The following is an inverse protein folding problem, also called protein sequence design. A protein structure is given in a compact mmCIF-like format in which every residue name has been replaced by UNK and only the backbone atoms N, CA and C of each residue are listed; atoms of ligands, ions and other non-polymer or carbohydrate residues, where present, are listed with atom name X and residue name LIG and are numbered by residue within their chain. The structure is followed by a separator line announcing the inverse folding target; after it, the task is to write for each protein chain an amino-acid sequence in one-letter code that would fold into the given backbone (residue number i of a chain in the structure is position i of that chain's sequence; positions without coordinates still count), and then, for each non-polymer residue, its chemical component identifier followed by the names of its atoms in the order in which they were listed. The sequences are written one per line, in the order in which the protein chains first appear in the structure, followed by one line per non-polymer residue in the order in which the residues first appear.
data_IF_111727446185
#
_entry.id   IF_111727446185
#
_cell.length_a   1.000
_cell.length_b   1.000
_cell.length_c   1.000
_cell.angle_alpha   90.00
_cell.angle_beta   90.00
_cell.angle_gamma   90.00
#
_symmetry.space_group_name_H-M   'P 1'
#
loop_
_entity.id
_entity.type
_entity.pdbx_description
1 polymer ?
#
# COMPACT_ATOMS: atom_id res chain seq x y z
N UNK A 1 -16.32 11.34 59.80
CA UNK A 1 -16.58 10.33 60.44
C UNK A 1 -15.78 8.93 59.39
N UNK A 2 -14.22 8.89 60.48
CA UNK A 2 -13.73 8.12 60.76
C UNK A 2 -13.10 6.88 60.54
N UNK A 3 -12.51 6.50 59.98
CA UNK A 3 -11.17 5.95 61.20
C UNK A 3 -11.48 4.84 60.42
N UNK A 4 -9.89 4.14 59.93
CA UNK A 4 -8.89 4.05 60.33
C UNK A 4 -8.42 2.16 60.81
N UNK A 5 -7.54 1.96 59.67
CA UNK A 5 -6.17 0.80 59.91
C UNK A 5 -6.37 -0.22 60.26
N UNK A 6 -5.13 -0.82 59.75
CA UNK A 6 -3.82 -1.21 59.16
C UNK A 6 -3.15 -2.54 60.22
N UNK A 7 -2.58 -3.53 59.73
CA UNK A 7 -1.54 -4.36 59.96
C UNK A 7 -0.80 -4.95 59.19
N UNK A 8 0.48 -5.58 58.99
CA UNK A 8 1.45 -5.35 58.95
C UNK A 8 2.12 -6.49 60.04
N UNK A 9 2.68 -7.72 59.11
CA UNK A 9 3.79 -8.13 60.14
C UNK A 9 4.30 -9.86 59.05
N UNK A 10 5.30 -9.80 58.29
CA UNK A 10 6.80 -9.97 58.80
C UNK A 10 6.86 -11.14 59.48
N UNK A 11 7.92 -11.80 59.02
CA UNK A 11 8.99 -12.67 59.94
C UNK A 11 9.86 -14.09 58.98
N UNK A 12 10.96 -13.75 58.18
CA UNK A 12 12.25 -14.48 58.53
C UNK A 12 12.72 -15.61 58.98
N UNK A 13 13.65 -16.09 58.55
CA UNK A 13 14.36 -17.53 58.78
C UNK A 13 13.96 -18.59 58.44
N UNK A 14 14.75 -19.20 58.04
CA UNK A 14 16.37 -20.15 57.93
C UNK A 14 15.93 -21.00 57.28
N UNK A 15 17.70 -20.89 57.10
CA UNK A 15 18.36 -22.16 56.30
C UNK A 15 19.18 -23.04 57.20
N UNK A 16 19.72 -24.07 56.97
CA UNK A 16 21.22 -24.81 56.89
C UNK A 16 21.32 -25.22 55.97
N UNK A 17 22.40 -25.65 55.68
CA UNK A 17 23.54 -26.93 54.77
C UNK A 17 23.46 -28.42 55.23
N UNK A 18 23.54 -28.62 54.51
CA UNK A 18 24.52 -30.37 54.56
C UNK A 18 25.78 -30.42 53.07
N UNK A 19 26.42 -30.38 53.28
CA UNK A 19 27.73 -31.31 52.55
C UNK A 19 27.30 -32.53 52.16
N UNK A 20 28.02 -32.84 51.09
CA UNK A 20 28.18 -34.06 50.48
C UNK A 20 28.97 -34.42 49.41
N UNK A 21 30.42 -34.05 49.63
CA UNK A 21 31.49 -34.60 48.41
C UNK A 21 31.57 -35.92 48.27
N UNK A 22 31.42 -36.35 46.68
CA UNK A 22 32.06 -37.63 46.53
C UNK A 22 32.81 -37.23 45.06
N UNK A 23 34.13 -37.38 45.54
CA UNK A 23 35.08 -37.76 44.40
C UNK A 23 35.13 -39.14 43.89
N UNK A 24 34.87 -39.37 42.49
CA UNK A 24 35.09 -40.59 41.86
C UNK A 24 36.48 -39.82 40.80
N UNK A 25 37.42 -40.40 41.09
CA UNK A 25 38.23 -40.43 39.68
C UNK A 25 38.16 -42.07 39.15
N UNK A 26 38.35 -41.31 37.82
CA UNK A 26 38.95 -42.41 36.63
C UNK A 26 39.53 -42.28 35.97
N UNK A 27 40.58 -43.11 35.66
CA UNK A 27 41.65 -42.78 35.09
C UNK A 27 41.05 -43.12 33.68
N UNK A 28 41.69 -42.62 32.73
CA UNK A 28 41.72 -42.72 31.40
C UNK A 28 43.24 -42.59 30.96
N UNK A 29 42.56 -43.65 29.97
CA UNK A 29 43.72 -44.65 29.37
C UNK A 29 43.79 -43.85 27.84
N UNK A 30 45.27 -43.52 27.69
CA UNK A 30 45.34 -42.57 26.39
C UNK A 30 46.01 -43.67 25.34
N UNK A 31 45.19 -44.04 24.28
CA UNK A 31 46.17 -45.08 23.21
C UNK A 31 45.99 -43.95 22.44
N UNK A 32 46.98 -43.82 21.36
CA UNK A 32 47.43 -42.89 20.19
C UNK A 32 46.55 -43.56 18.78
N UNK A 33 45.33 -42.85 18.73
CA UNK A 33 44.76 -43.58 16.85
C UNK A 33 45.45 -42.55 16.06
N UNK A 34 45.70 -42.82 15.07
CA UNK A 34 46.59 -42.43 14.00
C UNK A 34 45.55 -41.51 13.14
N UNK A 35 46.07 -39.93 12.69
CA UNK A 35 45.75 -39.03 11.53
C UNK A 35 45.45 -40.12 10.23
N UNK A 36 43.67 -40.60 10.14
CA UNK A 36 43.45 -40.98 8.83
C UNK A 36 42.97 -39.92 8.21
N UNK A 37 42.97 -38.77 7.37
CA UNK A 37 42.32 -37.68 6.48
C UNK A 37 40.88 -38.48 6.16
N UNK A 38 39.69 -37.79 6.67
CA UNK A 38 38.07 -38.23 6.63
C UNK A 38 38.13 -36.73 6.07
N UNK A 39 38.08 -35.86 4.72
CA UNK A 39 37.44 -34.95 4.45
C UNK A 39 35.91 -35.70 4.08
N UNK A 40 35.07 -34.92 5.18
CA UNK A 40 33.73 -35.25 5.21
C UNK A 40 33.39 -34.21 4.76
N UNK A 41 33.15 -34.04 3.27
CA UNK A 41 32.17 -33.10 2.80
C UNK A 41 30.84 -32.50 3.20
N UNK A 42 30.90 -31.56 4.24
CA UNK A 42 29.27 -30.60 4.73
C UNK A 42 28.57 -30.24 3.86
N UNK A 43 27.08 -31.11 3.27
CA UNK A 43 27.00 -30.72 1.93
C UNK A 43 26.42 -29.22 2.94
N UNK A 44 26.83 -28.41 1.79
CA UNK A 44 26.46 -27.12 1.92
C UNK A 44 25.00 -27.27 1.17
N UNK A 45 24.26 -26.87 2.96
CA UNK A 45 22.75 -26.52 2.49
C UNK A 45 22.67 -25.48 1.59
N UNK A 46 22.69 -25.20 0.29
CA UNK A 46 21.64 -24.88 -0.66
C UNK A 46 20.41 -23.98 -0.49
N UNK A 47 20.94 -23.30 0.00
CA UNK A 47 19.34 -22.16 0.53
C UNK A 47 18.57 -22.50 -0.83
N UNK A 48 17.61 -23.14 -0.55
CA UNK A 48 16.69 -23.12 -1.51
C UNK A 48 15.55 -22.25 -1.92
N UNK A 49 16.50 -21.68 -3.20
CA UNK A 49 15.90 -20.37 -3.96
C UNK A 49 14.17 -20.80 -3.82
N UNK A 50 13.60 -19.69 -3.10
CA UNK A 50 12.02 -19.08 -3.37
C UNK A 50 11.43 -20.12 -3.96
N UNK A 51 10.16 -20.76 -3.45
CA UNK A 51 9.23 -21.36 -4.18
C UNK A 51 8.83 -20.39 -5.86
N UNK A 52 9.20 -21.03 -6.74
CA UNK A 52 8.96 -20.31 -8.19
C UNK A 52 7.46 -20.71 -8.36
N UNK A 53 6.79 -19.76 -8.47
CA UNK A 53 5.69 -19.78 -8.76
C UNK A 53 6.04 -21.20 -9.95
N UNK A 54 5.16 -21.84 -10.21
CA UNK A 54 5.21 -22.91 -11.48
C UNK A 54 4.71 -22.26 -12.53
N UNK A 55 5.53 -21.89 -13.50
CA UNK A 55 4.88 -21.18 -14.56
C UNK A 55 3.74 -21.70 -15.40
N UNK A 56 2.17 -20.88 -15.41
CA UNK A 56 1.08 -21.86 -15.59
C UNK A 56 1.51 -22.21 -17.09
N UNK A 57 0.67 -23.39 -17.80
CA UNK A 57 0.34 -23.94 -18.99
C UNK A 57 -0.39 -22.93 -19.90
N UNK A 58 -0.47 -22.93 -21.07
CA UNK A 58 -1.11 -21.88 -22.05
C UNK A 58 -2.43 -21.96 -21.45
N UNK A 59 -3.11 -23.41 -21.76
CA UNK A 59 -4.72 -23.05 -20.90
C UNK A 59 -4.71 -22.23 -19.70
N UNK A 60 -3.87 -22.83 -18.71
CA UNK A 60 -3.66 -22.10 -17.62
C UNK A 60 -3.87 -20.42 -17.51
N UNK A 61 -2.99 -19.80 -18.34
CA UNK A 61 -2.76 -18.63 -18.59
C UNK A 61 -3.68 -17.92 -19.14
N UNK A 62 -4.91 -18.70 -20.45
CA UNK A 62 -6.12 -18.31 -20.45
C UNK A 62 -6.93 -18.33 -19.58
N UNK A 63 -6.99 -19.36 -18.44
CA UNK A 63 -7.75 -19.09 -17.83
C UNK A 63 -7.76 -17.72 -15.91
N UNK A 64 -6.62 -17.61 -16.02
CA UNK A 64 -6.17 -16.40 -15.53
C UNK A 64 -6.03 -14.98 -15.85
N UNK A 65 -5.56 -15.25 -16.93
CA UNK A 65 -5.25 -13.81 -18.10
C UNK A 65 -6.45 -12.81 -19.09
N UNK A 66 -7.27 -14.16 -18.97
CA UNK A 66 -8.30 -13.31 -20.27
C UNK A 66 -9.54 -13.56 -19.42
N UNK A 67 -9.69 -13.52 -18.03
CA UNK A 67 -11.12 -13.13 -16.61
C UNK A 67 -11.70 -14.96 -17.62
N UNK A 68 -11.47 -15.82 -17.82
CA UNK A 68 -12.31 -16.53 -18.14
C UNK A 68 -13.04 -17.21 -16.75
N UNK A 69 -14.40 -18.35 -16.89
CA UNK A 69 -14.52 -18.51 -15.71
C UNK A 69 -14.64 -19.66 -15.66
N UNK A 70 -13.91 -20.63 -14.45
CA UNK A 70 -13.74 -22.06 -14.19
C UNK A 70 -15.05 -23.03 -14.65
N UNK A 71 -14.86 -24.13 -15.26
CA UNK A 71 -15.91 -24.72 -15.51
C UNK A 71 -15.34 -25.98 -15.22
N UNK A 72 -14.55 -26.29 -14.80
CA UNK A 72 -13.95 -27.66 -13.90
C UNK A 72 -13.87 -27.39 -11.95
N UNK A 73 -13.88 -28.57 -11.43
CA UNK A 73 -13.23 -28.55 -10.57
C UNK A 73 -11.68 -28.50 -10.38
N UNK A 74 -10.96 -29.23 -11.45
CA UNK A 74 -9.25 -28.63 -11.29
C UNK A 74 -8.81 -27.80 -11.45
N UNK A 75 -9.81 -27.40 -12.77
CA UNK A 75 -9.28 -25.32 -12.84
C UNK A 75 -9.69 -24.40 -11.26
N UNK A 76 -10.50 -25.14 -10.95
CA UNK A 76 -10.57 -24.40 -9.44
C UNK A 76 -9.46 -24.59 -8.22
N UNK A 77 -9.04 -25.98 -8.37
CA UNK A 77 -8.06 -25.96 -7.45
C UNK A 77 -6.59 -25.82 -8.28
N UNK A 78 -6.52 -25.24 -9.00
CA UNK A 78 -4.92 -24.81 -9.83
C UNK A 78 -5.69 -23.62 -9.54
N UNK A 79 -6.58 -22.77 -9.62
CA UNK A 79 -6.40 -21.50 -9.02
C UNK A 79 -6.42 -21.14 -7.68
N UNK A 80 -7.33 -21.56 -6.65
CA UNK A 80 -6.76 -21.80 -5.83
C UNK A 80 -5.23 -21.90 -4.97
N UNK A 81 -4.47 -23.09 -5.67
CA UNK A 81 -2.95 -23.62 -5.65
C UNK A 81 -2.68 -21.82 -6.00
N UNK A 82 -2.61 -21.26 -7.45
CA UNK A 82 -1.89 -20.05 -7.45
C UNK A 82 -2.21 -18.97 -7.10
N UNK A 83 -3.44 -18.62 -6.63
CA UNK A 83 -3.69 -17.36 -5.41
C UNK A 83 -2.70 -17.46 -4.18
N UNK A 84 -2.67 -18.73 -3.73
CA UNK A 84 -2.14 -19.34 -2.32
C UNK A 84 -0.85 -19.08 -2.47
N UNK A 85 0.32 -19.24 -3.60
CA UNK A 85 1.79 -19.16 -3.37
C UNK A 85 1.79 -18.03 -4.44
N UNK A 86 1.13 -17.52 -5.19
CA UNK A 86 1.32 -15.75 -5.25
C UNK A 86 1.03 -14.88 -4.09
N UNK A 87 0.18 -15.06 -3.57
CA UNK A 87 -0.05 -14.55 -2.46
C UNK A 87 1.24 -14.25 -1.18
N UNK A 88 1.85 -15.77 -1.23
CA UNK A 88 3.33 -16.09 -0.26
C UNK A 88 4.33 -15.55 -0.97
N UNK A 89 4.39 -15.34 -2.43
CA UNK A 89 5.43 -14.88 -2.95
C UNK A 89 5.69 -13.19 -2.86
N UNK A 90 4.11 -12.44 -2.92
CA UNK A 90 4.15 -10.86 -2.53
C UNK A 90 3.82 -10.75 -1.59
N UNK A 91 3.77 -11.33 -0.51
CA UNK A 91 3.68 -10.62 1.19
C UNK A 91 4.67 -10.35 2.24
N UNK A 92 5.57 -10.69 1.55
CA UNK A 92 7.43 -9.65 1.90
C UNK A 92 7.43 -8.65 1.34
N UNK A 93 7.03 -8.15 0.02
CA UNK A 93 7.09 -6.80 -0.27
C UNK A 93 6.29 -5.99 0.09
N UNK A 94 4.89 -6.21 0.73
CA UNK A 94 3.79 -5.60 1.35
C UNK A 94 3.95 -5.10 2.87
N UNK A 95 3.92 -3.69 2.91
CA UNK A 95 4.04 -3.15 4.21
C UNK A 95 2.92 -2.57 4.36
N UNK A 96 2.94 -2.51 5.42
CA UNK A 96 2.14 -1.22 6.70
C UNK A 96 2.57 -0.23 6.79
N UNK A 97 2.63 1.24 6.98
CA UNK A 97 2.67 2.35 6.96
C UNK A 97 2.35 3.37 7.80
N UNK A 98 2.63 3.73 8.73
CA UNK A 98 2.00 4.20 9.79
C UNK A 98 2.68 5.73 9.77
N UNK A 99 1.81 6.82 9.72
CA UNK A 99 2.16 8.14 9.34
C UNK A 99 1.68 8.71 10.93
N UNK A 100 2.31 9.00 12.23
CA UNK A 100 1.83 9.22 13.39
C UNK A 100 0.06 8.92 13.57
N UNK A 101 -0.79 9.21 13.26
CA UNK A 101 -1.95 8.35 14.05
C UNK A 101 -2.42 7.61 12.78
N UNK A 102 -2.26 8.14 11.57
CA UNK A 102 -2.83 7.75 10.31
C UNK A 102 -2.08 6.10 10.13
N UNK A 103 -3.11 5.17 9.64
CA UNK A 103 -2.12 3.76 9.08
C UNK A 103 -2.66 3.93 7.87
N UNK A 104 -1.91 3.03 7.00
CA UNK A 104 -1.98 2.43 5.49
C UNK A 104 -1.28 1.32 5.26
N UNK A 105 -1.21 0.53 3.80
CA UNK A 105 -0.01 0.14 3.30
C UNK A 105 0.46 0.52 2.17
N UNK A 106 0.96 -0.14 2.13
CA UNK A 106 2.39 0.11 0.91
C UNK A 106 2.79 -0.52 0.32
N UNK A 107 3.69 -0.99 -1.24
CA UNK A 107 4.53 -1.91 -1.83
C UNK A 107 5.72 -1.59 -2.19
N UNK A 108 6.65 -2.45 -1.58
CA UNK A 108 8.39 -2.22 -1.81
C UNK A 108 8.48 -2.76 -3.55
N UNK A 109 8.78 -1.85 -4.23
CA UNK A 109 9.00 -1.64 -5.63
C UNK A 109 10.31 -2.33 -5.99
N UNK A 110 11.75 -1.66 -5.45
CA UNK A 110 12.74 -2.09 -5.92
C UNK A 110 13.88 -2.42 -4.85
N UNK A 111 15.10 -2.92 -4.89
CA UNK A 111 15.92 -3.71 -3.82
C UNK A 111 16.59 -2.49 -3.31
N UNK A 112 16.67 -1.40 -3.42
CA UNK A 112 16.56 -0.10 -2.50
C UNK A 112 16.04 0.63 -1.50
N UNK A 113 14.79 -0.27 -2.01
CA UNK A 113 13.58 0.37 -0.48
C UNK A 113 12.92 1.42 -1.04
N UNK A 114 12.64 1.44 -2.70
CA UNK A 114 11.15 2.43 -2.83
C UNK A 114 9.99 2.20 -2.88
N UNK A 115 9.17 2.58 -2.41
CA UNK A 115 7.60 2.27 -1.85
C UNK A 115 6.14 2.78 -2.34
N UNK A 116 6.19 2.41 -3.06
CA UNK A 116 4.55 3.23 -3.49
C UNK A 116 3.64 2.74 -2.68
N UNK A 117 2.37 3.95 -2.50
CA UNK A 117 1.24 4.07 -1.65
C UNK A 117 0.05 4.97 -2.41
N UNK A 118 -0.82 5.20 -1.50
CA UNK A 118 -1.98 6.14 -1.73
C UNK A 118 -1.18 7.52 -1.40
N UNK A 119 -1.63 8.99 -1.88
CA UNK A 119 -1.01 10.19 -1.72
C UNK A 119 -1.22 10.18 0.12
N UNK A 120 -3.10 9.91 0.05
CA UNK A 120 -3.48 10.19 1.25
C UNK A 120 -3.06 9.17 2.33
N UNK A 121 -2.24 8.69 2.36
CA UNK A 121 -1.86 7.99 3.51
C UNK A 121 -0.54 8.56 4.08
N UNK A 122 0.01 8.89 2.95
CA UNK A 122 1.63 10.03 3.74
C UNK A 122 1.57 11.31 3.25
N UNK A 123 0.27 12.13 3.53
CA UNK A 123 -0.02 13.24 2.92
C UNK A 123 0.38 13.94 1.58
N UNK A 124 0.43 15.57 1.96
CA UNK A 124 0.87 15.88 0.41
C UNK A 124 2.35 16.60 0.67
N UNK A 125 2.71 16.48 1.75
CA UNK A 125 4.10 17.00 2.04
C UNK A 125 5.37 15.87 1.70
N UNK A 126 6.12 15.98 1.04
CA UNK A 126 7.62 14.97 0.57
C UNK A 126 8.51 15.86 2.37
N UNK A 127 9.60 15.02 2.41
CA UNK A 127 10.13 14.69 3.32
C UNK A 127 10.16 14.62 4.98
N UNK A 128 8.89 14.30 4.88
CA UNK A 128 8.45 13.89 6.26
C UNK A 128 8.89 12.23 6.88
N UNK A 129 8.63 11.37 7.72
CA UNK A 129 9.07 10.45 8.09
C UNK A 129 7.76 9.53 8.16
N UNK A 130 8.25 8.23 7.96
CA UNK A 130 7.14 7.57 8.38
C UNK A 130 7.90 6.04 8.69
N UNK A 131 6.99 5.07 9.58
CA UNK A 131 7.30 3.68 10.03
C UNK A 131 7.14 3.06 9.12
N UNK A 132 7.16 1.83 8.96
CA UNK A 132 7.15 0.84 7.95
C UNK A 132 7.07 -0.21 8.75
N UNK A 133 7.13 -1.19 8.74
CA UNK A 133 6.51 -2.50 9.49
C UNK A 133 6.67 -3.50 8.33
N UNK A 134 7.60 -4.01 7.90
CA UNK A 134 7.52 -5.50 7.25
C UNK A 134 6.84 -6.46 7.60
N UNK A 135 6.28 -7.49 7.58
CA UNK A 135 6.22 -9.13 7.70
C UNK A 135 7.07 -9.78 7.08
N UNK A 136 8.40 -10.36 7.55
CA UNK A 136 8.93 -11.27 7.62
C UNK A 136 9.22 -12.86 8.20
N UNK A 137 8.96 -14.34 7.25
CA UNK A 137 9.20 -15.18 8.64
C UNK A 137 8.37 -15.42 9.93
N UNK A 138 7.39 -14.50 10.05
CA UNK A 138 6.34 -14.24 10.82
C UNK A 138 6.80 -13.36 11.97
N UNK A 139 7.98 -12.52 11.58
CA UNK A 139 8.12 -11.43 13.09
C UNK A 139 8.21 -10.44 12.10
N UNK A 140 7.71 -9.11 13.06
CA UNK A 140 7.88 -7.54 12.36
C UNK A 140 9.36 -7.21 12.31
N UNK A 141 9.81 -6.98 11.44
CA UNK A 141 10.61 -5.66 11.19
C UNK A 141 10.15 -4.64 11.32
N UNK A 142 10.60 -3.28 11.70
CA UNK A 142 10.32 -1.89 11.39
C UNK A 142 11.76 -1.24 11.45
N UNK A 143 11.60 -0.40 10.11
CA UNK A 143 11.95 0.77 9.32
C UNK A 143 11.67 1.73 9.36
N UNK A 144 12.44 2.97 9.27
CA UNK A 144 11.94 4.60 8.50
C UNK A 144 11.58 4.25 7.52
N UNK A 145 11.18 4.91 6.78
CA UNK A 145 10.86 5.67 5.95
C UNK A 145 10.91 7.08 5.52
N UNK A 146 11.34 7.75 4.16
CA UNK A 146 11.00 9.53 3.93
C UNK A 146 10.01 9.52 2.64
N UNK A 147 9.20 10.47 3.15
CA UNK A 147 8.01 10.63 2.22
C UNK A 147 8.79 11.58 0.66
N UNK A 148 8.57 10.72 -0.45
CA UNK A 148 8.96 11.55 -1.27
C UNK A 148 7.97 12.13 -1.97
N UNK A 149 7.62 12.18 -3.84
CA UNK A 149 6.77 12.84 -4.27
C UNK A 149 5.16 12.32 -4.29
N UNK A 150 4.17 13.00 -4.48
CA UNK A 150 2.96 13.06 -4.29
C UNK A 150 2.62 13.45 -5.31
N UNK A 151 0.80 13.17 -5.53
CA UNK A 151 0.34 13.22 -6.47
C UNK A 151 -1.41 13.60 -5.76
N UNK A 152 -1.59 14.50 -5.14
CA UNK A 152 -3.09 14.10 -4.59
C UNK A 152 -3.85 14.43 -5.04
N UNK A 153 -5.05 14.16 -4.65
CA UNK A 153 -6.71 14.51 -5.64
C UNK A 153 -6.82 13.12 -6.01
N UNK A 154 -7.30 13.52 -7.02
CA UNK A 154 -8.44 12.28 -8.18
C UNK A 154 -7.32 11.00 -8.11
N UNK A 155 -6.07 11.23 -8.27
CA UNK A 155 -4.74 10.24 -8.72
C UNK A 155 -4.52 9.69 -7.61
N UNK A 156 -4.04 10.63 -6.99
CA UNK A 156 -3.98 10.00 -5.35
C UNK A 156 -2.96 9.15 -4.78
N UNK A 157 -2.02 9.15 -6.04
CA UNK A 157 -0.47 8.48 -5.80
C UNK A 157 0.82 9.37 -5.01
N UNK A 158 1.58 8.55 -4.18
CA UNK A 158 2.71 9.05 -2.82
C UNK A 158 4.04 7.67 -3.18
N UNK A 159 5.13 8.31 -3.22
CA UNK A 159 6.47 7.47 -2.87
C UNK A 159 6.79 7.81 -1.74
N UNK A 160 7.64 6.96 -1.35
CA UNK A 160 8.23 6.69 0.05
C UNK A 160 9.61 6.34 -0.11
N UNK A 161 10.94 6.32 0.16
CA UNK A 161 11.90 5.71 0.20
C UNK A 161 12.61 5.22 1.83
N UNK A 162 12.89 3.87 1.61
CA UNK A 162 13.86 3.74 3.22
C UNK A 162 14.82 4.35 3.33
N UNK A 163 14.89 4.52 4.81
CA UNK A 163 16.00 5.05 5.22
C UNK A 163 17.22 3.82 5.59
N UNK A 164 18.55 4.20 5.10
CA UNK A 164 19.73 3.35 5.33
C UNK A 164 20.00 3.63 6.74
N UNK A 165 20.27 2.82 7.54
CA UNK A 165 20.88 3.19 8.97
C UNK A 165 19.27 3.58 9.83
N UNK A 166 18.51 3.17 9.04
CA UNK A 166 17.47 3.78 10.52
C UNK A 166 17.15 2.94 11.80
N UNK A 167 17.38 3.30 12.69
CA UNK A 167 17.79 2.14 13.61
C UNK A 167 16.11 1.81 14.56
N UNK A 168 15.89 0.77 14.77
CA UNK A 168 14.90 -0.30 15.58
C UNK A 168 14.45 0.67 16.06
N UNK A 169 12.59 1.18 15.91
CA UNK A 169 11.77 1.75 16.70
C UNK A 169 11.42 1.08 18.11
N UNK A 170 11.83 1.65 18.98
CA UNK A 170 11.73 1.29 20.74
C UNK A 170 10.17 1.74 21.22
N UNK A 171 9.33 1.30 21.25
CA UNK A 171 7.54 1.48 21.36
C UNK A 171 7.32 1.93 22.76
N UNK A 172 8.25 1.65 23.85
CA UNK A 172 8.18 1.86 25.18
C UNK A 172 9.06 3.44 25.38
N UNK A 173 9.94 3.78 24.38
CA UNK A 173 11.13 5.09 24.77
C UNK A 173 10.23 6.19 23.71
N UNK A 174 9.63 5.57 22.65
CA UNK A 174 9.83 6.33 21.33
C UNK A 174 10.96 6.70 20.45
N UNK A 175 12.05 6.62 20.95
CA UNK A 175 13.31 6.02 20.52
C UNK A 175 13.56 4.70 19.87
N UNK A 176 14.44 5.07 18.67
CA UNK A 176 15.01 4.25 18.02
C UNK A 176 16.41 3.30 19.19
N UNK A 177 15.94 2.13 18.69
CA UNK A 177 17.23 0.85 19.38
C UNK A 177 17.72 0.43 18.26
N UNK A 178 19.04 0.86 18.04
CA UNK A 178 19.85 -0.22 17.01
C UNK A 178 19.47 -0.55 15.68
N UNK A 179 19.96 -0.09 14.65
CA UNK A 179 19.97 -0.53 13.25
C UNK A 179 19.06 -2.17 13.04
N UNK A 180 17.97 -2.16 12.71
CA UNK A 180 17.72 -2.86 11.93
C UNK A 180 18.23 -2.89 10.41
N UNK A 181 19.24 -3.59 10.17
CA UNK A 181 19.65 -4.33 8.75
C UNK A 181 19.00 -4.74 8.00
N UNK A 182 18.39 -4.78 6.82
CA UNK A 182 18.05 -5.97 6.25
C UNK A 182 19.18 -6.39 5.99
N UNK A 183 20.05 -8.02 5.70
CA UNK A 183 21.50 -8.71 5.32
C UNK A 183 20.62 -9.04 3.55
N UNK A 184 21.43 -8.03 2.92
CA UNK A 184 20.73 -7.66 1.42
C UNK A 184 20.35 -7.20 0.83
N UNK A 185 18.99 -7.21 -0.04
CA UNK A 185 18.23 -6.33 -0.39
C UNK A 185 17.06 -6.14 0.04
N UNK A 186 16.29 -4.94 0.12
CA UNK A 186 14.77 -5.91 0.85
C UNK A 186 13.59 -6.40 -0.29
N UNK A 187 12.80 -7.10 0.55
CA UNK A 187 11.95 -7.58 -0.21
C UNK A 187 11.16 -6.57 -1.50
N UNK A 188 11.11 -7.08 -2.51
CA UNK A 188 10.88 -6.47 -3.40
C UNK A 188 10.11 -6.90 -4.43
N UNK A 189 8.83 -6.74 -5.62
CA UNK A 189 8.07 -6.98 -6.81
C UNK A 189 8.26 -6.02 -7.67
N UNK A 190 8.08 -6.33 -8.97
CA UNK A 190 8.37 -5.68 -10.06
C UNK A 190 7.28 -4.87 -10.23
N UNK A 191 7.19 -3.52 -10.74
CA UNK A 191 5.39 -2.99 -11.67
C UNK A 191 5.63 -3.21 -12.68
N UNK A 192 4.43 -3.95 -12.97
CA UNK A 192 3.60 -3.94 -14.12
C UNK A 192 3.01 -3.00 -15.43
N UNK A 193 2.34 -3.50 -16.19
CA UNK A 193 2.00 -2.68 -17.14
C UNK A 193 0.25 -2.44 -16.76
N UNK A 194 -0.52 -1.30 -16.37
CA UNK A 194 -1.76 -0.94 -16.35
C UNK A 194 -2.54 -0.69 -17.19
N UNK A 195 -1.94 -0.23 -18.38
CA UNK A 195 -2.52 0.23 -19.92
C UNK A 195 -3.06 -0.51 -20.44
N UNK A 196 -2.47 -2.22 -20.34
CA UNK A 196 -3.15 -3.07 -21.07
C UNK A 196 -4.10 -4.07 -20.69
N UNK A 197 -4.29 -3.98 -19.23
CA UNK A 197 -5.36 -4.67 -18.47
C UNK A 197 -6.69 -4.98 -19.13
N UNK A 198 -7.60 -5.79 -19.57
CA UNK A 198 -8.63 -5.98 -20.02
C UNK A 198 -9.82 -6.42 -18.49
N UNK A 199 -10.72 -5.86 -19.31
CA UNK A 199 -12.50 -5.78 -18.48
C UNK A 199 -12.34 -7.83 -17.70
N UNK A 200 -12.71 -8.03 -17.12
CA UNK A 200 -12.35 -9.30 -16.48
C UNK A 200 -11.29 -9.92 -16.41
N UNK A 201 -9.80 -9.25 -15.98
CA UNK A 201 -8.58 -10.19 -15.48
C UNK A 201 -8.90 -10.88 -14.23
N UNK A 202 -8.45 -11.57 -13.70
CA UNK A 202 -8.33 -11.64 -12.03
C UNK A 202 -6.93 -11.19 -11.82
N UNK A 203 -7.05 -10.67 -10.58
CA UNK A 203 -6.02 -9.52 -10.25
C UNK A 203 -6.62 -10.01 -8.04
N UNK A 204 -5.34 -9.45 -7.91
CA UNK A 204 -5.32 -10.56 -5.91
C UNK A 204 -4.49 -8.52 -5.51
N UNK A 205 -5.59 -8.20 -4.81
CA UNK A 205 -5.24 -6.84 -3.82
C UNK A 205 -5.14 -7.42 -2.32
N UNK A 206 -3.99 -6.89 -1.88
CA UNK A 206 -3.07 -6.97 -0.98
C UNK A 206 -3.32 -6.30 0.14
N UNK A 207 -3.74 -5.88 1.54
CA UNK A 207 -3.31 -5.05 2.65
C UNK A 207 -3.52 -5.19 4.14
N UNK A 208 -3.29 -4.34 4.77
CA UNK A 208 -3.60 -4.80 6.32
C UNK A 208 -4.97 -3.71 6.75
N UNK A 209 -5.62 -4.40 6.49
CA UNK A 209 -6.73 -3.60 7.08
C UNK A 209 -7.30 -3.68 8.13
N UNK A 210 -7.40 -2.12 9.16
CA UNK A 210 -7.08 -1.56 10.01
C UNK A 210 -5.96 -1.67 11.11
N UNK A 211 -4.65 -1.87 10.29
CA UNK A 211 -3.31 -1.78 10.70
C UNK A 211 -3.08 -3.03 11.03
N UNK A 212 -1.49 -3.23 10.99
CA UNK A 212 -0.97 -5.01 11.73
C UNK A 212 -1.55 -5.41 12.78
N UNK A 213 -2.03 -6.49 12.42
CA UNK A 213 -2.92 -7.76 13.44
C UNK A 213 -2.02 -8.64 13.20
N UNK A 214 -1.21 -8.92 14.11
CA UNK A 214 -0.42 -10.32 14.12
C UNK A 214 -0.72 -12.04 14.41
N UNK A 215 -2.14 -11.90 14.77
CA UNK A 215 -3.05 -13.01 14.43
C UNK A 215 -3.45 -13.14 13.30
N UNK A 216 -3.80 -11.95 12.50
CA UNK A 216 -4.76 -12.10 11.44
C UNK A 216 -3.84 -12.32 10.15
N UNK A 217 -2.47 -11.24 10.41
CA UNK A 217 -1.52 -11.16 8.94
C UNK A 217 -2.05 -10.19 8.12
N UNK A 218 -1.49 -10.31 6.87
CA UNK A 218 -2.02 -9.45 5.85
C UNK A 218 -3.60 -10.16 4.94
N UNK A 219 -4.28 -9.34 4.40
CA UNK A 219 -5.53 -9.76 3.91
C UNK A 219 -5.31 -9.66 2.25
N UNK A 220 -5.73 -10.69 1.54
CA UNK A 220 -5.55 -11.21 0.35
C UNK A 220 -7.66 -10.76 0.15
N UNK A 221 -7.71 -11.03 -1.29
CA UNK A 221 -8.40 -10.40 -1.98
C UNK A 221 -8.49 -10.41 -3.36
N UNK A 222 -9.44 -11.95 -3.64
CA UNK A 222 -9.10 -12.29 -5.40
C UNK A 222 -10.40 -11.39 -5.35
N UNK A 223 -10.23 -10.35 -6.94
CA UNK A 223 -10.89 -9.94 -7.70
C UNK A 223 -10.99 -10.11 -9.08
N UNK A 224 -11.79 -8.76 -10.02
CA UNK A 224 -11.62 -8.86 -11.03
C UNK A 224 -10.99 -7.44 -11.73
N UNK A 225 -10.83 -6.76 -12.92
CA UNK A 225 -11.11 -5.67 -13.23
C UNK A 225 -12.18 -5.75 -13.89
N UNK A 226 -13.01 -4.24 -13.59
CA UNK A 226 -14.56 -3.98 -14.13
C UNK A 226 -13.84 -2.43 -14.72
N UNK A 227 -13.24 -2.38 -14.70
CA UNK A 227 -12.63 -0.44 -15.59
C UNK A 227 -11.67 -0.38 -15.27
N UNK A 228 -10.89 0.28 -16.43
CA UNK A 228 -9.38 0.38 -16.93
C UNK A 228 -9.27 1.81 -17.56
N UNK A 229 -9.67 2.85 -16.91
CA UNK A 229 -8.99 4.15 -17.40
C UNK A 229 -7.75 4.80 -17.07
N UNK A 230 -7.01 5.72 -17.60
CA UNK A 230 -5.78 6.09 -17.26
C UNK A 230 -5.50 6.56 -16.21
N UNK A 231 -6.03 7.19 -15.37
CA UNK A 231 -6.11 7.77 -14.53
C UNK A 231 -6.83 6.95 -12.96
N UNK A 232 -7.53 5.62 -13.23
CA UNK A 232 -8.22 4.79 -12.61
C UNK A 232 -8.38 3.54 -12.69
N UNK A 233 -7.88 2.41 -12.13
CA UNK A 233 -8.78 1.29 -12.51
C UNK A 233 -9.91 0.97 -11.03
N UNK A 234 -10.89 -0.16 -11.48
CA UNK A 234 -11.72 -0.84 -10.80
C UNK A 234 -11.51 -2.01 -10.62
N UNK A 235 -12.18 -2.83 -9.45
CA UNK A 235 -11.72 -3.97 -9.12
C UNK A 235 -13.21 -4.35 -8.25
N UNK A 236 -13.97 -5.59 -8.11
CA UNK A 236 -14.90 -5.82 -7.49
C UNK A 236 -13.73 -6.52 -6.08
N UNK A 237 -12.55 -6.25 -6.22
CA UNK A 237 -11.88 -6.58 -4.63
C UNK A 237 -12.26 -5.43 -3.51
N UNK A 238 -13.03 -6.49 -2.58
CA UNK A 238 -13.56 -5.72 -1.65
C UNK A 238 -12.74 -4.56 -1.05
N UNK A 239 -12.05 -3.54 -0.82
CA UNK A 239 -11.35 -2.63 0.06
C UNK A 239 -12.34 -2.12 1.40
N UNK A 240 -11.06 -2.15 2.23
CA UNK A 240 -11.46 -1.31 3.79
C UNK A 240 -10.68 -0.56 4.25
N UNK A 241 -10.75 0.04 5.27
CA UNK A 241 -10.03 1.41 6.05
C UNK A 241 -8.59 -0.05 5.91
N UNK A 242 -7.41 0.92 5.79
CA UNK A 242 -6.24 -0.04 6.17
C UNK A 242 -5.61 -0.32 5.11
N UNK A 243 -6.54 -0.83 4.12
CA UNK A 243 -5.73 -1.33 2.50
C UNK A 243 -5.49 -0.16 1.57
N UNK A 244 -5.70 1.34 2.15
CA UNK A 244 -4.88 2.18 1.02
C UNK A 244 -3.66 2.02 1.33
N UNK A 245 -3.14 2.49 -0.47
CA UNK A 245 -1.90 2.37 -0.22
C UNK A 245 -1.24 0.97 -0.54
N UNK A 246 -1.74 -0.15 -0.30
CA UNK A 246 -1.50 -1.66 -0.59
C UNK A 246 -1.60 -1.72 -2.06
N UNK A 247 -0.69 -2.98 -2.66
CA UNK A 247 -0.61 -2.79 -3.87
C UNK A 247 -2.18 -3.94 -4.34
N UNK A 248 -2.26 -3.88 -5.93
CA UNK A 248 -3.03 -4.50 -6.62
C UNK A 248 -2.02 -5.09 -7.41
N UNK A 249 -2.32 -6.98 -7.60
CA UNK A 249 -1.22 -7.60 -8.36
C UNK A 249 -2.22 -7.80 -9.64
N UNK A 250 -1.06 -8.66 -10.30
CA UNK A 250 -2.06 -9.46 -11.76
C UNK A 250 -1.34 -10.85 -11.21
N UNK A 251 -1.90 -11.60 -12.10
CA UNK A 251 -1.53 -13.16 -11.50
C UNK A 251 -0.01 -13.59 -11.67
N UNK A 252 0.97 -12.95 -12.40
CA UNK A 252 2.30 -13.06 -12.35
C UNK A 252 3.07 -12.39 -10.59
N UNK A 253 2.27 -11.47 -10.12
CA UNK A 253 2.90 -11.03 -8.98
C UNK A 253 3.06 -9.33 -9.69
N UNK A 254 2.79 -9.28 -10.47
CA UNK A 254 3.46 -7.40 -10.93
C UNK A 254 2.30 -6.59 -10.40
N UNK A 255 3.19 -5.43 -9.55
CA UNK A 255 2.09 -4.24 -9.25
C UNK A 255 1.19 -3.83 -10.07
N UNK A 256 0.18 -3.60 -10.74
CA UNK A 256 -0.42 -3.54 -11.88
C UNK A 256 -1.20 -2.12 -11.53
N UNK A 257 -1.61 -1.82 -9.70
CA UNK A 257 -2.49 -0.55 -9.00
C UNK A 257 -2.27 -0.54 -7.77
N UNK A 258 -2.58 0.40 -7.26
CA UNK A 258 -2.30 0.53 -5.62
C UNK A 258 -3.64 1.15 -5.39
N UNK A 259 -4.15 0.44 -4.52
CA UNK A 259 -4.91 0.59 -3.47
C UNK A 259 -5.29 1.99 -2.95
N UNK A 260 -6.71 2.80 -3.30
CA UNK A 260 -6.87 4.09 -2.80
C UNK A 260 -8.44 4.26 -2.33
N UNK A 261 -9.08 3.70 -3.11
CA UNK A 261 -10.51 4.42 -2.64
C UNK A 261 -11.54 3.50 -2.81
N UNK A 262 -12.29 3.54 -1.83
CA UNK A 262 -13.94 2.03 -1.30
C UNK A 262 -14.36 3.56 -2.64
N UNK A 263 -15.64 2.46 -3.31
CA UNK A 263 -16.47 3.06 -4.71
C UNK A 263 -17.91 2.93 -3.64
N UNK A 264 -18.82 3.36 -4.27
CA UNK A 264 -20.36 3.37 -3.84
C UNK A 264 -20.73 1.55 -3.64
N UNK A 265 -20.07 0.71 -4.14
CA UNK A 265 -20.54 -0.49 -3.60
C UNK A 265 -19.08 -1.04 -3.06
N UNK A 266 -19.72 -2.18 -2.16
CA UNK A 266 -18.22 -3.49 -1.89
C UNK A 266 -17.64 -4.31 -3.33
N UNK A 267 -18.65 -3.99 -4.23
CA UNK A 267 -17.63 -4.59 -5.22
C UNK A 267 -17.36 -3.47 -6.33
N UNK A 268 -17.20 -2.34 -5.93
CA UNK A 268 -16.48 -0.95 -6.28
C UNK A 268 -15.81 -0.63 -6.12
N UNK A 269 -14.09 -0.82 -6.38
CA UNK A 269 -13.16 -0.30 -5.04
C UNK A 269 -12.05 0.26 -6.85
N UNK A 270 -11.69 1.47 -6.02
CA UNK A 270 -10.43 1.98 -6.97
C UNK A 270 -9.60 1.91 -6.32
N UNK A 271 -8.54 1.85 -7.91
CA UNK A 271 -6.79 1.67 -7.87
C UNK A 271 -6.33 2.74 -8.12
N UNK A 272 -4.70 3.50 -8.28
CA UNK A 272 -4.11 4.28 -9.21
C UNK A 272 -3.67 3.69 -9.66
N UNK A 273 -3.53 3.23 -11.45
CA UNK A 273 -2.98 2.43 -12.23
C UNK A 273 -1.65 2.44 -11.70
N UNK A 274 -0.74 1.50 -12.15
CA UNK A 274 0.99 1.32 -11.97
C UNK A 274 1.50 1.83 -12.70
N UNK A 275 1.08 2.26 -13.84
CA UNK A 275 1.83 3.51 -15.21
C UNK A 275 2.07 4.80 -14.81
N UNK A 276 0.94 5.25 -14.26
CA UNK A 276 1.07 6.77 -13.34
C UNK A 276 2.31 7.18 -12.52
N UNK A 277 2.80 6.11 -11.87
CA UNK A 277 4.44 5.99 -10.90
C UNK A 277 5.72 5.68 -11.87
N UNK A 278 5.53 4.96 -12.89
CA UNK A 278 6.42 4.78 -14.08
C UNK A 278 6.63 5.54 -14.74
N UNK A 279 5.28 6.34 -14.99
CA UNK A 279 5.50 7.82 -16.30
C UNK A 279 6.23 9.04 -15.47
N UNK A 280 5.80 8.78 -14.19
CA UNK A 280 6.24 9.96 -12.86
C UNK A 280 7.71 9.71 -12.05
N UNK A 281 8.17 8.62 -12.17
CA UNK A 281 9.16 8.18 -11.60
C UNK A 281 10.42 8.85 -11.12
N UNK A 282 10.84 9.53 -12.22
CA UNK A 282 11.89 10.76 -11.86
C UNK A 282 11.46 11.96 -11.19
N UNK A 283 9.64 12.40 -10.74
CA UNK A 283 9.31 13.55 -10.48
C UNK A 283 9.19 13.07 -8.55
N UNK A 284 8.48 12.09 -8.69
CA UNK A 284 8.22 11.21 -7.98
C UNK A 284 9.81 10.93 -6.79
N UNK A 285 10.66 10.47 -7.04
CA UNK A 285 11.89 9.89 -6.84
C UNK A 285 12.63 11.41 -6.45
N UNK A 286 12.49 12.39 -7.01
CA UNK A 286 13.07 13.97 -6.76
C UNK A 286 12.31 14.43 -5.56
N UNK A 287 10.97 14.19 -5.11
CA UNK A 287 10.19 14.70 -4.08
C UNK A 287 9.00 15.82 -4.34
N UNK A 288 8.87 15.72 -5.13
CA UNK A 288 8.16 17.09 -6.50
C UNK A 288 6.50 16.67 -6.00
N UNK A 289 5.73 17.44 -5.73
CA UNK A 289 4.56 17.50 -5.51
C UNK A 289 3.88 17.86 -6.70
N UNK A 290 3.27 16.75 -7.20
CA UNK A 290 2.94 16.66 -8.76
C UNK A 290 1.13 17.19 -8.41
N UNK A 291 0.91 18.04 -9.17
CA UNK A 291 -0.51 18.40 -9.79
C UNK A 291 -0.62 19.21 -7.84
N UNK A 292 -0.27 19.92 -7.66
CA UNK A 292 -0.89 20.80 -6.64
C UNK A 292 -2.37 21.88 -7.42
N UNK A 293 -3.37 21.09 -7.08
CA UNK A 293 -4.41 21.31 -7.37
C UNK A 293 -4.30 22.91 -6.90
N UNK A 294 -4.83 23.70 -8.70
CA UNK A 294 -5.18 24.93 -8.41
C UNK A 294 -6.84 24.82 -7.69
N UNK A 295 -7.05 25.74 -6.71
CA UNK A 295 -8.56 26.19 -6.23
C UNK A 295 -9.28 26.13 -7.35
N UNK A 296 -10.64 25.66 -7.72
CA UNK A 296 -11.62 26.08 -8.37
C UNK A 296 -12.58 26.58 -8.07
N UNK A 297 -12.73 26.94 -6.96
CA UNK A 297 -13.41 27.51 -6.00
C UNK A 297 -15.05 27.07 -6.21
N UNK A 298 -15.63 25.68 -5.92
CA UNK A 298 -16.76 25.07 -5.70
C UNK A 298 -16.78 23.63 -5.03
N UNK A 299 -17.71 23.34 -4.70
CA UNK A 299 -17.86 21.41 -4.64
C UNK A 299 -19.27 21.03 -5.73
N UNK A 300 -19.38 19.93 -5.64
CA UNK A 300 -20.43 19.47 -5.89
C UNK A 300 -21.29 18.71 -5.20
N UNK A 301 -22.32 18.28 -5.67
CA UNK A 301 -23.58 17.33 -4.56
C UNK A 301 -22.87 15.86 -5.09
N UNK A 302 -22.78 14.75 -3.42
CA UNK A 302 -22.67 13.72 -3.78
C UNK A 302 -22.62 12.90 -4.93
N UNK A 303 -21.93 11.99 -5.56
CA UNK A 303 -22.07 11.39 -6.61
C UNK A 303 -22.57 12.09 -8.16
N UNK A 304 -22.90 13.28 -7.71
CA UNK A 304 -23.44 14.04 -9.45
C UNK A 304 -22.24 15.32 -9.68
N UNK A 305 -22.29 15.57 -10.68
CA UNK A 305 -21.58 16.94 -11.44
C UNK A 305 -22.50 17.99 -10.87
N UNK A 306 -23.58 18.27 -10.28
CA UNK A 306 -24.54 19.29 -10.28
C UNK A 306 -23.50 20.10 -8.81
N UNK A 307 -23.62 21.75 -8.59
CA UNK A 307 -22.73 22.23 -7.97
C UNK A 307 -22.94 22.45 -6.96
N UNK A 308 -23.25 22.20 -5.67
CA UNK A 308 -23.35 22.47 -4.23
C UNK A 308 -23.16 23.48 -3.92
N UNK A 309 -21.99 23.85 -4.32
CA UNK A 309 -21.84 25.39 -3.35
C UNK A 309 -20.67 26.25 -4.56
N UNK A 310 -20.59 27.47 -4.47
CA UNK A 310 -19.60 28.49 -5.03
C UNK A 310 -19.34 29.21 -4.36
N UNK A 311 -17.79 29.07 -3.94
CA UNK A 311 -16.95 29.64 -3.10
C UNK A 311 -16.95 31.30 -3.28
N UNK A 312 -17.37 32.40 -2.49
CA UNK A 312 -17.53 33.89 -2.93
C UNK A 312 -16.32 34.06 -3.42
N UNK A 313 -16.20 35.18 -4.57
CA UNK A 313 -14.61 35.81 -4.96
C UNK A 313 -13.67 34.80 -5.40
N UNK A 314 -14.28 33.73 -5.63
CA UNK A 314 -13.32 32.57 -5.85
C UNK A 314 -13.16 32.29 -7.48
N UNK A 315 -12.78 31.41 -8.34
CA UNK A 315 -12.21 31.12 -9.62
C UNK A 315 -13.61 31.07 -10.08
N UNK A 316 -14.61 30.26 -9.44
CA UNK A 316 -15.61 29.63 -10.02
C UNK A 316 -17.27 31.16 -10.18
N UNK A 317 -16.73 31.72 -9.03
CA UNK A 317 -17.73 33.08 -9.34
C UNK A 317 -17.81 34.08 -9.87
N UNK A 318 -16.05 34.03 -10.05
CA UNK A 318 -15.95 35.00 -10.88
C UNK A 318 -16.11 34.26 -12.64
N UNK A 319 -15.88 33.21 -12.78
CA UNK A 319 -16.03 32.46 -14.10
C UNK A 319 -18.10 32.62 -13.94
N UNK A 320 -18.58 33.46 -13.15
CA UNK A 320 -20.38 33.05 -13.32
C UNK A 320 -20.92 31.87 -13.14
N UNK A 321 -20.36 30.89 -12.55
CA UNK A 321 -20.94 29.39 -11.85
C UNK A 321 -21.80 29.59 -10.45
N UNK A 322 -22.47 29.02 -10.74
CA UNK A 322 -23.89 29.34 -9.42
C UNK A 322 -24.09 27.92 -9.26
N UNK A 323 -25.05 27.91 -7.75
CA UNK A 323 -25.76 26.73 -7.28
C UNK A 323 -26.38 26.12 -7.94
N UNK A 324 -26.34 24.75 -8.01
CA UNK A 324 -27.31 24.05 -9.00
C UNK A 324 -27.02 24.17 -10.57
N UNK A 325 -26.12 24.40 -11.00
CA UNK A 325 -25.89 24.48 -12.27
C UNK A 325 -25.30 22.78 -12.06
N UNK A 326 -25.25 22.07 -13.26
CA UNK A 326 -25.03 21.06 -13.62
C UNK A 326 -23.64 20.87 -14.86
N UNK A 327 -22.68 20.67 -14.34
CA UNK A 327 -21.40 20.34 -15.40
C UNK A 327 -21.97 19.55 -16.26
N UNK A 328 -22.00 19.35 -18.14
CA UNK A 328 -22.03 18.84 -18.84
C UNK A 328 -21.01 18.35 -19.70
N UNK A 329 -20.10 19.26 -19.41
CA UNK A 329 -18.99 19.11 -20.83
C UNK A 329 -17.47 20.23 -20.22
N UNK A 330 -16.12 19.26 -20.05
CA UNK A 330 -14.61 20.16 -19.77
C UNK A 330 -14.19 20.03 -20.89
N UNK A 331 -13.80 20.97 -21.17
CA UNK A 331 -13.30 21.39 -22.59
C UNK A 331 -13.58 20.52 -23.37
N UNK A 332 -13.14 19.12 -23.99
CA UNK A 332 -13.40 18.44 -25.08
C UNK A 332 -14.38 17.22 -24.51
N UNK A 333 -14.53 17.16 -23.31
CA UNK A 333 -15.01 15.76 -22.73
C UNK A 333 -16.10 16.40 -21.81
N UNK A 334 -17.09 14.87 -22.45
CA UNK A 334 -18.40 15.23 -21.88
C UNK A 334 -18.41 14.76 -20.48
N UNK A 335 -18.78 15.18 -19.74
CA UNK A 335 -19.34 14.57 -18.20
C UNK A 335 -20.76 14.57 -18.11
N UNK A 336 -20.59 13.03 -16.97
CA UNK A 336 -21.81 12.55 -16.68
C UNK A 336 -21.71 12.16 -15.35
N UNK A 337 -20.81 12.45 -14.74
CA UNK A 337 -20.91 12.03 -12.85
C UNK A 337 -19.60 12.76 -12.40
N UNK A 338 -19.43 12.73 -11.43
CA UNK A 338 -18.24 13.18 -10.38
C UNK A 338 -16.89 12.85 -10.73
N UNK A 339 -16.87 11.65 -11.05
CA UNK A 339 -15.63 11.05 -11.05
C UNK A 339 -15.19 11.99 -12.55
N UNK A 340 -15.34 12.23 -13.70
CA UNK A 340 -15.28 12.46 -14.66
C UNK A 340 -15.11 13.61 -14.72
N UNK A 341 -16.09 14.76 -14.08
CA UNK A 341 -15.69 15.93 -13.87
C UNK A 341 -14.66 15.84 -12.93
N UNK A 342 -14.00 15.07 -11.64
CA UNK A 342 -12.83 15.41 -10.71
C UNK A 342 -12.00 14.88 -12.31
N UNK A 343 -11.50 14.52 -12.65
CA UNK A 343 -10.58 13.96 -13.69
C UNK A 343 -10.62 15.22 -14.63
N UNK A 344 -11.41 15.49 -15.31
CA UNK A 344 -11.88 16.81 -16.35
C UNK A 344 -10.65 18.24 -15.64
N UNK A 345 -10.87 18.10 -14.54
CA UNK A 345 -11.15 19.35 -13.43
C UNK A 345 -9.14 19.35 -12.95
N UNK A 346 -8.81 18.01 -13.04
CA UNK A 346 -7.40 17.54 -12.73
C UNK A 346 -6.53 19.25 -13.68
N UNK A 347 -6.27 20.20 -13.40
CA UNK A 347 -5.59 21.26 -13.73
C UNK A 347 -4.77 21.72 -13.30
N UNK A 348 -3.76 22.38 -13.77
CA UNK A 348 -2.56 22.95 -13.36
C UNK A 348 -2.89 24.97 -12.88
N UNK A 349 -2.45 25.33 -12.14
CA UNK A 349 -2.64 26.66 -11.60
C UNK A 349 -2.62 27.51 -12.71
N UNK A 350 -3.23 28.50 -12.85
CA UNK A 350 -3.36 29.49 -14.00
C UNK A 350 -3.97 29.37 -15.10
N UNK A 351 -4.39 27.76 -15.73
CA UNK A 351 -4.97 27.09 -16.94
C UNK A 351 -6.11 27.58 -16.89
N UNK A 352 -6.80 28.10 -17.92
CA UNK A 352 -8.06 28.09 -18.29
C UNK A 352 -9.02 27.39 -18.70
N UNK A 353 -10.10 26.69 -18.30
CA UNK A 353 -10.85 25.33 -18.86
C UNK A 353 -12.00 26.03 -18.78
N UNK A 354 -12.49 25.77 -20.09
CA UNK A 354 -13.79 26.00 -20.48
C UNK A 354 -14.66 24.80 -20.34
N UNK A 355 -15.90 25.39 -18.91
CA UNK A 355 -17.05 24.36 -19.00
C UNK A 355 -18.04 24.43 -19.90
N UNK A 356 -19.01 23.87 -20.15
CA UNK A 356 -20.46 23.78 -20.13
C UNK A 356 -21.62 23.31 -18.90
N UNK A 357 -22.12 24.11 -18.84
CA UNK A 357 -22.82 23.85 -17.91
C UNK A 357 -24.68 24.14 -17.99
N UNK A 358 -25.10 23.26 -17.90
CA UNK A 358 -26.69 23.30 -17.52
C UNK A 358 -27.32 23.91 -16.42
N UNK A 359 -28.31 25.20 -16.99
CA UNK A 359 -28.44 25.67 -16.04
C UNK A 359 -30.34 26.09 -15.80
N UNK A 360 -31.22 25.58 -15.36
CA UNK A 360 -32.30 24.71 -16.05
C UNK A 360 -32.35 24.36 -17.03
N UNK A 361 -33.60 24.95 -18.13
CA UNK A 361 -33.13 24.71 -19.64
C UNK A 361 -32.22 25.70 -20.67
N UNK A 362 -31.59 25.97 -19.88
CA UNK A 362 -30.39 26.71 -20.90
C UNK A 362 -28.94 26.33 -20.50
N UNK A 363 -28.08 26.07 -21.74
CA UNK A 363 -26.59 25.97 -21.71
C UNK A 363 -26.38 27.10 -22.00
N UNK A 364 -24.72 27.21 -20.57
CA UNK A 364 -23.93 28.41 -20.57
C UNK A 364 -22.46 27.84 -20.63
N UNK A 365 -21.90 28.60 -20.92
CA UNK A 365 -20.33 28.77 -21.43
C UNK A 365 -19.44 29.18 -20.38
N UNK A 366 -18.57 28.80 -19.41
CA UNK A 366 -17.79 29.56 -18.34
C UNK A 366 -16.75 29.15 -18.78
N UNK A 367 -15.82 30.36 -18.57
CA UNK A 367 -14.51 29.90 -18.77
C UNK A 367 -13.74 30.44 -17.22
N UNK A 368 -13.16 29.11 -16.74
CA UNK A 368 -12.62 29.12 -15.57
C UNK A 368 -11.35 29.25 -15.16
N UNK A 369 -10.48 30.30 -14.86
CA UNK A 369 -9.21 30.51 -14.60
C UNK A 369 -8.80 29.82 -12.96
N UNK A 370 -8.11 28.85 -13.49
CA UNK A 370 -7.69 27.92 -11.91
C UNK A 370 -7.05 28.98 -11.39
N UNK A 371 -7.06 29.34 -9.69
CA UNK A 371 -6.00 29.74 -8.86
C UNK A 371 -5.04 28.75 -8.14
N UNK A 372 -4.30 29.56 -7.75
CA UNK A 372 -3.03 28.72 -7.10
C UNK A 372 -4.02 28.74 -5.47
N UNK A 373 -3.63 27.21 -4.98
CA UNK A 373 -4.28 27.11 -3.37
C UNK A 373 -3.53 27.74 -2.29
N UNK A 374 -4.37 28.75 -2.02
CA UNK A 374 -3.58 29.84 -0.31
C UNK A 374 -2.99 29.18 0.24
N UNK A 375 -2.16 29.31 0.69
CA UNK A 375 -1.73 28.85 2.19
C UNK A 375 -2.32 29.21 3.15
#
# INVERSE_FOLDING_TARGET
MTILQSHLFSIVTRLPQCLGVVLALTLVTVYPCDLAQAQQDEPTKEVASTNAVTEPDSEQRGLLFSGRVPESVDELKFMESHFAQLAESVFPATVNIQMGQSQGSGVVVSPDGYILTAAHVIGDNPGRTALITFMVDGEEKRIFAETLGVQPGSVDSGMLKIKEGSARYNSRARKLDKEVRFEGEYPYVDIGISNDLKMGQWVLAVGHPGGIDKKRGLVVRVGRIIDNRKTSLRTDCTLVGGDSGGPLFDMNGDVIGINSRIGQTLADNLHVPADIYSEKWDLMTAGVIINRRGTLGFSVVDQTNEIKKVEPKGPADKAGMKVGDIVIKAGRTKISDKQELAEAMDVWPNKIIKLVVQRGDKEKQLKLKVAKKGF
#
